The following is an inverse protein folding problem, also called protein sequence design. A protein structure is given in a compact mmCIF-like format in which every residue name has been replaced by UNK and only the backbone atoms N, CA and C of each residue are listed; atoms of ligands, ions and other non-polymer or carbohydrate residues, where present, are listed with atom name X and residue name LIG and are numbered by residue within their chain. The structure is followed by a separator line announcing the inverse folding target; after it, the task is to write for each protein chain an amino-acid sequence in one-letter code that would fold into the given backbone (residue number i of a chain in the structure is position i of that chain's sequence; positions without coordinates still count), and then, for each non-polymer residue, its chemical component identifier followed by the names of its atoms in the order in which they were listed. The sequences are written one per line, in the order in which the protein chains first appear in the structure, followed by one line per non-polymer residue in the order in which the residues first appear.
data_IF_997547565262
#
_entry.id   IF_997547565262
#
_cell.length_a   1.000
_cell.length_b   1.000
_cell.length_c   1.000
_cell.angle_alpha   90.00
_cell.angle_beta   90.00
_cell.angle_gamma   90.00
#
_symmetry.space_group_name_H-M   'P 1'
#
loop_
_entity.id
_entity.type
_entity.pdbx_description
1 polymer ?
#
# COMPACT_ATOMS: atom_id res chain seq x y z
N UNK A 1 32.58 9.23 -35.32
CA UNK A 1 30.98 10.03 -34.71
C UNK A 1 31.21 8.92 -33.70
N UNK A 2 31.25 9.40 -32.64
CA UNK A 2 31.04 8.31 -31.31
C UNK A 2 29.56 8.09 -30.52
N UNK A 3 28.73 7.13 -31.12
CA UNK A 3 27.96 6.71 -30.82
C UNK A 3 27.73 6.37 -29.13
N UNK A 4 27.61 7.09 -27.96
CA UNK A 4 27.74 6.66 -26.84
C UNK A 4 26.90 6.95 -26.21
N UNK A 5 25.42 6.54 -26.65
CA UNK A 5 23.77 6.36 -26.62
C UNK A 5 24.01 5.13 -25.88
N UNK A 6 23.86 4.92 -24.22
CA UNK A 6 22.85 3.53 -23.95
C UNK A 6 21.93 3.28 -24.90
N UNK A 7 21.88 1.78 -25.20
CA UNK A 7 20.61 1.43 -25.48
C UNK A 7 19.54 1.35 -24.92
N UNK A 8 18.27 1.71 -25.05
CA UNK A 8 17.20 1.78 -24.64
C UNK A 8 17.07 0.72 -23.42
N UNK A 9 17.33 0.32 -22.38
CA UNK A 9 17.08 -0.53 -21.23
C UNK A 9 15.47 -0.76 -21.53
N UNK A 10 15.80 -2.82 -21.86
CA UNK A 10 14.45 -3.11 -21.88
C UNK A 10 13.48 -3.56 -20.72
N UNK A 11 13.14 -2.69 -20.17
CA UNK A 11 11.96 -2.94 -19.12
C UNK A 11 11.37 -4.03 -19.55
N UNK A 12 11.60 -5.24 -18.20
CA UNK A 12 10.60 -6.27 -18.33
C UNK A 12 9.17 -5.14 -18.71
N UNK A 13 8.45 -6.32 -19.60
CA UNK A 13 6.95 -6.05 -19.70
C UNK A 13 6.38 -6.11 -18.19
N UNK A 14 6.02 -5.20 -17.80
CA UNK A 14 4.89 -5.27 -16.94
C UNK A 14 5.76 -5.28 -15.15
N UNK A 15 6.89 -5.01 -15.24
CA UNK A 15 7.28 -4.55 -14.04
C UNK A 15 6.84 -2.56 -14.37
N UNK A 16 6.28 -2.34 -13.29
CA UNK A 16 6.33 -0.86 -12.60
C UNK A 16 6.59 -0.27 -11.13
N UNK A 17 7.02 0.82 -10.91
CA UNK A 17 7.27 1.30 -9.61
C UNK A 17 5.89 0.90 -8.52
N UNK A 18 6.50 0.60 -7.79
CA UNK A 18 5.81 0.50 -6.57
C UNK A 18 5.45 1.62 -6.00
N UNK A 19 3.97 1.51 -5.38
CA UNK A 19 3.23 2.98 -4.88
C UNK A 19 2.46 2.57 -4.05
N UNK A 20 2.48 3.58 -2.71
CA UNK A 20 1.18 2.97 -1.65
C UNK A 20 -0.03 3.97 -1.66
N UNK A 21 0.21 4.99 -3.12
CA UNK A 21 -1.03 5.09 -3.64
C UNK A 21 -2.10 4.24 -4.49
N UNK A 22 -2.08 3.25 -3.89
CA UNK A 22 -2.79 1.74 -4.88
C UNK A 22 -4.06 1.65 -3.57
N UNK A 23 -4.75 1.35 -4.30
CA UNK A 23 -6.34 0.30 -3.43
C UNK A 23 -5.83 -1.02 -3.42
N UNK A 24 -6.06 -1.68 -2.54
CA UNK A 24 -5.41 -3.05 -2.49
C UNK A 24 -6.32 -3.64 -1.58
N UNK A 25 -7.58 -3.90 -2.09
CA UNK A 25 -8.56 -5.24 -1.72
C UNK A 25 -8.07 -6.15 -0.56
N UNK A 26 -7.88 -7.09 -1.02
CA UNK A 26 -7.55 -8.58 -0.89
C UNK A 26 -5.34 -8.69 -0.46
N UNK A 27 -4.81 -9.38 -0.20
CA UNK A 27 -3.44 -9.92 -0.38
C UNK A 27 -3.57 -11.28 0.38
N UNK A 28 -2.51 -11.94 -0.63
CA UNK A 28 -2.06 -13.14 0.58
C UNK A 28 -0.89 -13.81 -0.15
N UNK A 29 -0.02 -14.94 0.64
CA UNK A 29 0.68 -15.84 -0.56
C UNK A 29 0.06 -16.71 -0.68
N UNK A 30 0.67 -16.94 -2.17
CA UNK A 30 0.08 -17.77 -3.25
C UNK A 30 1.38 -18.78 -4.37
N UNK A 31 1.25 -19.43 -4.11
CA UNK A 31 2.07 -20.49 -4.76
C UNK A 31 2.28 -19.73 -6.65
N UNK A 32 3.15 -18.90 -7.25
CA UNK A 32 3.15 -18.50 -8.41
C UNK A 32 3.86 -19.73 -9.41
N UNK A 33 2.88 -20.20 -10.50
CA UNK A 33 4.05 -20.96 -11.54
C UNK A 33 5.29 -19.85 -12.55
N UNK A 34 6.52 -20.22 -12.03
CA UNK A 34 7.15 -20.02 -13.01
C UNK A 34 6.59 -20.50 -14.86
N UNK A 35 6.84 -19.70 -15.75
CA UNK A 35 6.80 -19.42 -17.11
C UNK A 35 7.57 -20.46 -17.56
N UNK A 36 8.91 -20.53 -17.09
CA UNK A 36 10.11 -21.23 -18.02
C UNK A 36 10.31 -22.12 -17.82
N UNK A 37 10.46 -22.51 -16.25
CA UNK A 37 11.26 -23.82 -15.74
C UNK A 37 9.59 -24.63 -15.56
N UNK A 38 8.41 -23.88 -15.06
CA UNK A 38 7.12 -24.87 -14.68
C UNK A 38 6.99 -25.42 -13.08
N UNK A 39 8.11 -24.81 -12.48
CA UNK A 39 8.24 -24.58 -10.86
C UNK A 39 6.89 -24.05 -10.22
N UNK A 40 6.58 -24.11 -9.09
CA UNK A 40 5.63 -23.51 -8.31
C UNK A 40 6.76 -22.70 -6.99
N UNK A 41 6.59 -20.93 -7.20
CA UNK A 41 6.98 -20.47 -6.14
C UNK A 41 6.41 -19.58 -5.26
N UNK A 42 6.40 -19.72 -3.98
CA UNK A 42 5.52 -18.42 -2.73
C UNK A 42 5.83 -17.28 -3.60
N UNK A 43 5.15 -16.28 -3.37
CA UNK A 43 5.14 -14.97 -3.71
C UNK A 43 4.04 -14.29 -2.43
N UNK A 44 4.30 -13.26 -2.80
CA UNK A 44 2.98 -12.18 -2.05
C UNK A 44 2.20 -11.23 -3.28
N UNK A 45 0.79 -11.85 -3.49
CA UNK A 45 0.15 -11.01 -4.02
C UNK A 45 -0.92 -10.11 -3.14
N UNK A 46 -0.99 -8.71 -4.71
CA UNK A 46 -1.75 -8.15 -3.83
C UNK A 46 -3.04 -7.62 -4.91
N UNK A 47 -3.96 -8.00 -4.70
CA UNK A 47 -5.17 -7.72 -5.77
C UNK A 47 -5.72 -6.13 -5.38
N UNK A 48 -5.86 -5.75 -6.89
CA UNK A 48 -5.73 -3.97 -6.82
C UNK A 48 -7.36 -4.25 -7.87
N UNK A 49 -7.86 -2.89 -8.02
CA UNK A 49 -8.84 -2.75 -8.68
C UNK A 49 -8.72 -3.22 -10.05
N UNK A 50 -7.64 -3.24 -10.62
CA UNK A 50 -7.88 -3.70 -12.02
C UNK A 50 -6.76 -4.82 -12.34
N UNK A 51 -6.29 -5.07 -11.45
CA UNK A 51 -4.80 -5.69 -11.68
C UNK A 51 -4.56 -6.24 -10.24
N UNK A 52 -3.57 -7.66 -11.00
CA UNK A 52 -2.99 -8.42 -9.29
C UNK A 52 -1.55 -7.79 -9.53
N UNK A 53 -0.67 -7.59 -8.18
CA UNK A 53 0.77 -6.84 -8.17
C UNK A 53 1.19 -8.39 -7.60
N UNK A 54 2.47 -8.73 -7.55
CA UNK A 54 3.33 -9.67 -7.15
C UNK A 54 4.44 -9.27 -7.12
N UNK A 55 4.81 -9.43 -5.39
CA UNK A 55 6.23 -9.18 -4.68
C UNK A 55 6.61 -10.17 -4.38
N UNK A 56 8.22 -10.37 -4.39
CA UNK A 56 8.90 -11.85 -3.96
C UNK A 56 8.71 -12.41 -2.49
N UNK A 57 8.11 -11.10 -1.37
CA UNK A 57 7.29 -11.85 -0.44
C UNK A 57 6.45 -10.64 0.09
N UNK A 58 6.05 -10.83 1.39
CA UNK A 58 5.52 -9.72 1.72
C UNK A 58 6.76 -8.93 2.85
N UNK A 59 7.01 -9.36 2.84
CA UNK A 59 8.19 -8.66 4.00
C UNK A 59 9.00 -8.08 2.98
N UNK A 60 9.50 -7.76 1.55
CA UNK A 60 9.58 -6.71 0.67
C UNK A 60 8.75 -5.57 0.82
N UNK A 61 7.44 -5.50 1.11
CA UNK A 61 6.50 -4.75 1.41
C UNK A 61 6.21 -4.14 2.54
N UNK A 62 5.89 -4.81 3.53
CA UNK A 62 5.72 -4.88 4.86
C UNK A 62 6.42 -3.67 5.79
N UNK A 63 6.14 -2.78 6.48
CA UNK A 63 6.33 -2.07 7.57
C UNK A 63 5.75 -1.73 8.82
N UNK A 64 6.78 -1.60 9.81
CA UNK A 64 6.45 -1.85 11.20
C UNK A 64 5.90 0.13 11.70
N UNK A 65 4.59 0.03 11.97
CA UNK A 65 3.74 1.02 11.88
C UNK A 65 3.92 1.37 13.46
N UNK A 66 4.96 2.35 14.07
CA UNK A 66 4.61 3.16 15.23
C UNK A 66 3.72 3.33 15.73
N UNK A 67 3.04 4.32 15.10
CA UNK A 67 1.73 4.67 15.41
C UNK A 67 0.37 5.16 14.37
N UNK A 68 -0.62 5.50 14.69
CA UNK A 68 -2.13 6.24 13.59
C UNK A 68 -2.40 6.95 14.46
N UNK A 69 -2.76 7.84 13.82
CA UNK A 69 -3.77 9.00 14.18
C UNK A 69 -5.23 8.88 13.53
N UNK A 70 -6.19 8.56 14.03
CA UNK A 70 -7.74 8.98 13.04
C UNK A 70 -7.57 10.50 13.29
N UNK A 71 -7.77 11.17 11.64
CA UNK A 71 -8.24 12.47 11.11
C UNK A 71 -9.97 12.22 11.38
N UNK A 72 -10.30 13.22 12.58
CA UNK A 72 -11.56 13.90 12.66
C UNK A 72 -11.94 15.18 13.02
N UNK A 73 -13.04 16.00 12.60
CA UNK A 73 -12.94 17.24 12.86
C UNK A 73 -12.52 17.94 13.92
N UNK A 74 -12.12 17.22 14.86
CA UNK A 74 -11.47 18.01 16.27
C UNK A 74 -9.84 18.19 15.99
N UNK A 75 -9.52 17.21 14.83
CA UNK A 75 -8.36 17.58 14.52
C UNK A 75 -7.54 18.82 14.01
N UNK A 76 -6.19 19.26 14.10
CA UNK A 76 -5.81 20.64 12.94
C UNK A 76 -4.38 20.41 12.90
N UNK A 77 -4.31 20.99 11.81
CA UNK A 77 -3.24 21.21 11.34
C UNK A 77 -2.56 22.69 11.16
N UNK A 78 -1.46 23.41 11.32
CA UNK A 78 -0.80 24.51 10.86
C UNK A 78 0.11 24.33 10.48
N UNK A 79 0.94 25.49 9.66
CA UNK A 79 2.40 25.88 9.15
C UNK A 79 3.11 26.41 10.69
N UNK A 80 4.13 26.10 11.38
CA UNK A 80 5.19 26.37 12.46
C UNK A 80 4.84 27.49 12.10
N UNK A 81 4.52 28.92 13.25
CA UNK A 81 5.18 30.39 13.31
C UNK A 81 6.53 30.70 13.08
N UNK A 82 7.29 29.93 13.76
CA UNK A 82 8.65 29.99 13.19
C UNK A 82 9.37 29.58 12.55
N UNK A 83 9.30 28.40 12.03
CA UNK A 83 9.71 27.35 11.14
C UNK A 83 8.58 27.46 9.86
N UNK A 84 8.99 28.00 8.57
CA UNK A 84 8.13 27.72 7.61
C UNK A 84 8.05 26.68 6.47
N UNK A 85 9.43 25.52 7.09
CA UNK A 85 9.62 24.06 7.00
C UNK A 85 8.92 23.35 7.40
N UNK A 86 8.00 23.55 9.07
CA UNK A 86 7.61 22.98 9.56
C UNK A 86 6.52 23.04 9.75
N UNK A 87 5.22 22.35 10.31
CA UNK A 87 3.76 22.17 10.87
C UNK A 87 3.58 21.26 11.57
N UNK A 88 2.53 21.91 12.50
CA UNK A 88 2.26 21.38 13.63
C UNK A 88 0.47 20.50 13.84
N UNK A 89 0.88 19.69 13.60
CA UNK A 89 -0.53 18.53 13.91
C UNK A 89 -1.03 18.11 15.17
N UNK A 90 -2.01 18.76 15.42
CA UNK A 90 -2.73 18.46 16.90
C UNK A 90 -4.03 17.17 16.68
N UNK A 91 -3.94 16.23 17.37
CA UNK A 91 -4.90 15.15 17.38
C UNK A 91 -6.43 15.24 17.67
N UNK A 92 -7.30 14.92 17.57
CA UNK A 92 -8.30 14.57 18.70
C UNK A 92 -7.99 13.79 19.88
N UNK A 93 -8.17 14.81 21.35
CA UNK A 93 -7.89 14.23 22.08
C UNK A 93 -8.54 13.09 22.78
N UNK A 94 -10.25 13.50 22.30
CA UNK A 94 -11.03 12.49 22.68
C UNK A 94 -11.22 10.89 22.55
N UNK A 95 -10.77 11.30 20.90
CA UNK A 95 -10.28 9.73 20.16
C UNK A 95 -8.79 9.17 20.38
N UNK A 96 -8.15 8.78 21.68
CA UNK A 96 -6.90 8.58 22.19
C UNK A 96 -6.49 7.54 20.97
N UNK A 97 -5.43 7.39 20.13
CA UNK A 97 -4.79 6.63 19.25
C UNK A 97 -4.35 5.17 20.12
N UNK A 98 -4.60 3.80 19.66
CA UNK A 98 -4.02 3.04 20.92
C UNK A 98 -2.66 2.90 20.66
N UNK A 99 -1.97 3.49 20.41
CA UNK A 99 -0.57 3.81 20.50
C UNK A 99 0.07 3.76 21.79
N UNK A 100 0.51 3.18 22.50
CA UNK A 100 1.33 3.28 23.58
C UNK A 100 2.80 4.36 23.96
N UNK A 101 2.56 5.41 22.75
CA UNK A 101 3.62 6.47 22.39
C UNK A 101 2.70 7.77 23.11
N UNK A 102 2.82 8.26 24.11
CA UNK A 102 2.85 9.70 24.72
C UNK A 102 2.32 10.70 24.01
N UNK A 103 3.40 10.55 22.52
CA UNK A 103 3.29 12.06 21.86
C UNK A 103 2.22 12.02 20.86
N UNK A 104 1.61 10.95 20.70
CA UNK A 104 0.26 11.00 19.90
C UNK A 104 -1.32 11.66 20.49
N UNK A 105 -0.93 12.36 21.40
CA UNK A 105 -2.07 12.73 22.65
C UNK A 105 -1.71 14.20 22.05
N UNK A 106 -0.78 14.66 21.77
CA UNK A 106 -0.01 16.04 22.01
C UNK A 106 0.17 16.80 20.43
N UNK A 107 0.46 18.00 20.62
CA UNK A 107 0.54 18.45 19.19
C UNK A 107 1.48 18.06 18.90
N UNK A 108 2.06 17.54 17.73
CA UNK A 108 3.45 17.54 17.33
C UNK A 108 4.15 18.36 16.18
N UNK A 109 5.49 18.62 16.49
CA UNK A 109 6.01 19.69 14.80
C UNK A 109 6.53 18.53 14.09
N UNK A 110 6.51 18.37 13.15
CA UNK A 110 6.64 17.97 11.64
C UNK A 110 7.64 18.82 11.03
N UNK A 111 8.57 18.44 10.75
CA UNK A 111 9.75 19.08 9.59
C UNK A 111 9.81 18.59 8.39
N UNK A 112 9.86 19.32 6.99
CA UNK A 112 9.58 18.84 5.41
C UNK A 112 11.05 19.23 5.58
N UNK A 113 11.72 19.40 3.88
CA UNK A 113 12.42 19.38 3.85
C UNK A 113 12.25 20.54 2.77
N UNK A 114 11.58 21.41 2.80
CA UNK A 114 11.06 22.62 2.16
C UNK A 114 9.71 23.18 2.34
N UNK A 115 10.12 25.00 2.41
CA UNK A 115 8.54 25.08 2.53
C UNK A 115 7.06 24.93 1.78
N UNK A 116 7.82 24.64 0.66
CA UNK A 116 6.67 23.70 -0.60
C UNK A 116 6.15 22.42 0.15
N UNK A 117 6.90 21.43 0.23
CA UNK A 117 6.64 20.62 1.07
C UNK A 117 5.57 20.50 1.92
N UNK A 118 6.05 21.45 3.10
CA UNK A 118 5.20 21.58 4.16
C UNK A 118 3.80 22.44 3.86
N UNK A 119 3.51 23.03 2.90
CA UNK A 119 2.37 23.43 2.56
C UNK A 119 1.61 22.09 1.92
N UNK A 120 2.12 21.63 0.96
CA UNK A 120 1.81 20.17 0.47
C UNK A 120 1.26 19.41 1.49
N UNK A 121 1.78 19.42 2.69
CA UNK A 121 1.43 18.41 3.84
C UNK A 121 0.28 19.17 4.31
N UNK A 122 0.22 20.57 4.66
CA UNK A 122 -0.79 20.87 5.34
C UNK A 122 -2.10 21.45 4.46
N UNK A 123 -1.87 21.63 3.34
CA UNK A 123 -2.99 21.73 2.49
C UNK A 123 -3.70 20.04 2.33
N UNK A 124 -3.48 18.98 1.89
CA UNK A 124 -3.29 17.41 2.08
C UNK A 124 -4.34 17.33 3.24
N UNK A 125 -3.45 17.60 4.34
CA UNK A 125 -4.22 17.35 5.68
C UNK A 125 -5.70 17.93 6.00
N UNK A 126 -5.51 19.12 5.54
CA UNK A 126 -6.79 19.90 5.50
C UNK A 126 -7.49 19.58 5.02
N UNK A 127 -7.44 18.98 3.06
CA UNK A 127 -8.44 18.31 2.42
C UNK A 127 -9.20 17.35 3.07
N UNK A 128 -8.31 16.06 3.76
CA UNK A 128 -8.70 14.70 4.45
C UNK A 128 -9.74 15.42 5.58
N UNK A 129 -9.20 16.45 6.44
CA UNK A 129 -9.90 16.85 7.52
C UNK A 129 -11.63 17.55 7.19
N UNK A 130 -11.46 18.24 5.78
CA UNK A 130 -12.65 18.50 5.31
C UNK A 130 -13.30 17.88 4.32
N UNK A 131 -12.83 16.27 4.17
CA UNK A 131 -13.84 15.12 3.77
C UNK A 131 -14.78 15.12 5.00
N UNK A 132 -16.01 15.69 4.98
CA UNK A 132 -17.33 14.94 5.84
C UNK A 132 -17.99 13.73 5.57
N UNK A 133 -17.11 12.81 5.20
CA UNK A 133 -17.78 11.75 4.88
C UNK A 133 -18.01 10.62 5.91
N UNK A 134 -19.51 10.66 6.19
CA UNK A 134 -20.00 9.50 7.12
C UNK A 134 -19.91 8.24 6.88
N UNK A 135 -18.75 7.61 5.73
CA UNK A 135 -18.72 6.73 5.24
C UNK A 135 -17.23 6.17 5.23
N UNK A 136 -16.24 7.01 5.46
CA UNK A 136 -15.09 6.75 5.52
C UNK A 136 -14.02 5.37 6.64
N UNK A 137 -14.77 4.64 6.22
CA UNK A 137 -14.07 3.14 6.89
C UNK A 137 -12.88 3.16 6.42
N UNK A 138 -11.40 3.16 6.44
CA UNK A 138 -10.41 2.41 5.96
C UNK A 138 -10.43 1.34 5.48
N UNK A 139 -10.72 1.49 3.89
CA UNK A 139 -10.60 -0.43 3.53
C UNK A 139 -9.03 -1.09 3.67
N UNK A 140 -9.53 -1.43 4.91
CA UNK A 140 -8.06 -1.91 4.98
C UNK A 140 -7.72 -3.17 4.49
N UNK A 141 -6.32 -3.62 3.36
CA UNK A 141 -6.52 -4.59 2.83
C UNK A 141 -7.15 -5.93 3.61
N UNK A 142 -7.52 -6.89 3.09
CA UNK A 142 -7.67 -8.05 3.23
C UNK A 142 -6.66 -8.66 3.11
N UNK A 143 -5.28 -9.24 4.57
CA UNK A 143 -3.92 -10.15 4.76
C UNK A 143 -4.26 -11.22 4.76
N UNK A 144 -5.66 -11.74 5.40
CA UNK A 144 -5.83 -13.22 5.31
C UNK A 144 -4.74 -14.11 4.96
N UNK A 145 -3.92 -14.60 5.24
CA UNK A 145 -2.88 -15.69 5.08
C UNK A 145 -1.75 -15.50 4.23
N UNK A 146 -1.54 -13.42 4.51
CA UNK A 146 0.04 -12.86 3.88
C UNK A 146 0.99 -13.55 5.12
N UNK A 147 2.47 -13.58 5.04
CA UNK A 147 3.76 -14.26 5.71
C UNK A 147 3.89 -13.24 5.65
N UNK A 148 4.04 -12.24 6.41
CA UNK A 148 4.49 -11.15 7.25
C UNK A 148 5.89 -11.66 8.30
N UNK A 149 6.42 -10.55 8.02
CA UNK A 149 8.33 -10.56 8.41
C UNK A 149 7.93 -10.93 10.41
N UNK A 150 7.06 -9.60 10.81
CA UNK A 150 6.91 -9.53 12.22
C UNK A 150 5.42 -9.64 12.54
N UNK A 151 5.39 -10.15 13.79
CA UNK A 151 3.73 -9.57 14.61
C UNK A 151 2.79 -7.97 14.43
N UNK A 152 4.25 -7.46 13.98
CA UNK A 152 4.05 -5.92 14.07
C UNK A 152 4.08 -5.24 12.84
N UNK A 153 4.26 -5.70 11.84
CA UNK A 153 4.03 -5.79 10.43
C UNK A 153 3.32 -5.67 10.23
N UNK A 154 2.51 -4.25 8.74
CA UNK A 154 1.67 -4.34 8.11
C UNK A 154 1.29 -4.15 6.82
N UNK A 155 0.71 -3.76 5.99
CA UNK A 155 0.75 -3.21 5.17
C UNK A 155 -0.54 -2.26 4.99
N UNK A 156 -0.90 -1.54 5.71
CA UNK A 156 -2.14 -0.80 5.98
C UNK A 156 -1.85 0.96 5.60
N UNK A 157 -0.37 0.86 5.17
CA UNK A 157 -0.71 1.88 4.31
C UNK A 157 -0.67 2.32 2.83
N UNK A 158 -1.87 1.06 2.17
CA UNK A 158 -1.94 1.27 0.96
C UNK A 158 -3.40 2.24 1.08
N UNK A 159 -3.80 3.44 -0.54
CA UNK A 159 -4.38 3.96 -0.04
C UNK A 159 -4.34 5.45 0.39
N UNK A 160 -2.88 5.67 0.43
CA UNK A 160 -2.22 6.66 0.84
C UNK A 160 -2.74 8.18 -0.15
N UNK A 161 -3.15 8.68 0.37
CA UNK A 161 -3.35 10.49 -0.42
C UNK A 161 -1.90 10.88 -0.43
N UNK A 162 -0.75 10.90 0.77
CA UNK A 162 0.40 11.59 0.72
C UNK A 162 1.33 10.78 1.60
N UNK A 163 2.31 10.83 0.94
CA UNK A 163 3.50 9.83 1.49
C UNK A 163 4.93 10.56 1.48
N UNK A 164 5.57 10.26 3.00
CA UNK A 164 6.96 11.36 2.53
C UNK A 164 7.47 10.90 4.03
N UNK A 165 8.82 10.89 4.08
CA UNK A 165 9.99 11.24 4.87
C UNK A 165 9.74 12.24 5.59
N UNK A 166 9.17 12.38 6.70
CA UNK A 166 9.01 13.89 7.90
C UNK A 166 10.17 13.61 9.08
N UNK A 167 10.50 14.62 9.30
CA UNK A 167 11.63 14.78 10.45
C UNK A 167 11.04 14.96 11.94
N UNK A 168 10.82 14.35 13.28
CA UNK A 168 10.95 14.52 14.26
C UNK A 168 11.77 15.28 15.31
N UNK A 169 12.06 16.17 16.02
CA UNK A 169 12.47 16.30 17.42
C UNK A 169 12.44 15.60 17.90
N UNK A 170 13.93 14.77 18.47
CA UNK A 170 14.10 13.99 19.79
C UNK A 170 14.56 14.76 20.89
N UNK A 171 14.64 14.18 22.12
CA UNK A 171 15.83 14.57 23.39
C UNK A 171 17.18 14.66 22.87
N UNK A 172 17.49 13.31 22.36
CA UNK A 172 19.04 12.66 21.95
C UNK A 172 19.25 12.89 20.30
N UNK A 173 18.14 12.43 19.84
CA UNK A 173 18.83 12.88 18.17
C UNK A 173 17.43 12.84 17.33
N UNK A 174 17.12 13.25 16.19
CA UNK A 174 16.33 13.40 15.50
C UNK A 174 15.78 12.01 14.68
N UNK A 175 14.45 11.85 14.58
CA UNK A 175 13.77 10.63 14.00
C UNK A 175 13.81 11.03 12.81
N UNK A 176 13.61 10.69 11.81
CA UNK A 176 13.36 10.77 10.30
C UNK A 176 12.15 9.43 9.88
N UNK A 177 11.08 9.29 10.29
CA UNK A 177 10.04 8.51 9.85
C UNK A 177 9.24 8.42 8.56
N UNK A 178 9.06 7.50 8.03
CA UNK A 178 8.01 7.54 6.76
C UNK A 178 6.17 7.53 7.47
N UNK A 179 5.74 9.06 7.06
CA UNK A 179 4.60 9.28 7.16
C UNK A 179 4.00 8.96 6.05
N UNK A 180 2.38 8.52 6.21
CA UNK A 180 1.31 8.38 5.31
C UNK A 180 0.33 8.74 5.76
N UNK A 181 -0.34 9.75 5.28
CA UNK A 181 -1.77 10.37 4.98
C UNK A 181 -2.44 9.21 4.55
N UNK A 182 -3.63 9.13 4.99
CA UNK A 182 -4.78 8.21 4.39
C UNK A 182 -5.88 9.58 4.12
N UNK A 183 -7.14 9.37 3.40
CA UNK A 183 -8.25 9.87 3.93
C UNK A 183 -8.77 9.83 4.95
N UNK A 184 -8.53 9.27 6.22
CA UNK A 184 -8.73 9.19 7.75
C UNK A 184 -7.73 8.75 8.53
N UNK A 185 -6.79 8.92 7.84
CA UNK A 185 -5.77 8.75 9.53
C UNK A 185 -4.22 9.12 8.51
N UNK A 186 -3.62 10.02 9.67
CA UNK A 186 -2.00 9.98 9.49
C UNK A 186 -1.13 8.71 10.37
N UNK A 187 -0.68 8.57 9.55
CA UNK A 187 0.12 6.92 9.85
C UNK A 187 1.40 7.49 10.06
N UNK A 188 2.62 6.54 10.57
CA UNK A 188 3.74 6.49 10.96
C UNK A 188 4.36 5.40 10.68
N UNK A 189 5.36 5.22 10.18
CA UNK A 189 5.86 4.25 10.15
C UNK A 189 7.80 3.92 10.17
N UNK A 190 8.48 2.87 10.28
CA UNK A 190 9.51 2.66 11.10
C UNK A 190 10.78 3.67 9.67
N UNK A 191 9.82 2.95 8.24
CA UNK A 191 10.07 3.44 7.01
C UNK A 191 9.58 2.94 6.28
N UNK A 192 10.16 3.13 4.90
CA UNK A 192 9.13 3.07 3.73
C UNK A 192 9.07 1.47 2.94
N UNK A 193 8.69 0.81 2.62
CA UNK A 193 8.69 -0.33 1.71
C UNK A 193 9.99 -0.63 1.06
N UNK A 194 10.88 -1.88 1.08
CA UNK A 194 11.80 -2.01 0.15
C UNK A 194 11.60 -2.51 -1.14
N UNK A 195 10.28 -2.77 -1.16
CA UNK A 195 9.99 -2.87 -2.53
C UNK A 195 10.04 -1.47 -3.80
N UNK A 196 10.98 -1.31 -4.74
CA UNK A 196 11.07 -0.81 -5.26
C UNK A 196 10.42 -0.56 -6.65
N UNK A 197 9.87 -2.17 -7.04
CA UNK A 197 9.24 -1.95 -8.23
C UNK A 197 8.65 -3.55 -8.00
N UNK A 198 7.02 -3.58 -8.78
CA UNK A 198 6.49 -4.91 -8.75
C UNK A 198 6.11 -5.49 -10.28
N UNK A 199 5.95 -6.42 -10.11
CA UNK A 199 5.30 -7.18 -11.63
C UNK A 199 3.49 -7.32 -11.68
N UNK A 200 2.62 -6.75 -12.31
CA UNK A 200 1.46 -6.94 -12.54
C UNK A 200 0.68 -7.71 -13.29
N UNK A 201 -0.39 -7.89 -13.39
CA UNK A 201 -1.11 -8.70 -14.47
C UNK A 201 -2.59 -7.72 -14.52
N UNK A 202 -3.39 -7.87 -15.82
CA UNK A 202 -4.29 -7.21 -15.65
C UNK A 202 -5.14 -8.09 -15.36
N UNK A 203 -6.68 -8.17 -14.74
CA UNK A 203 -7.57 -8.65 -14.45
C UNK A 203 -8.93 -8.53 -15.48
N UNK A 204 -8.32 -8.16 -16.90
CA UNK A 204 -8.97 -8.10 -17.77
C UNK A 204 -10.15 -9.42 -18.04
N UNK A 205 -9.46 -11.04 -18.08
CA UNK A 205 -9.64 -11.88 -18.20
C UNK A 205 -8.92 -12.87 -17.37
N UNK A 206 -9.82 -13.33 -16.70
CA UNK A 206 -9.84 -14.26 -15.36
C UNK A 206 -9.94 -15.88 -15.67
N UNK A 207 -9.32 -16.74 -16.01
CA UNK A 207 -9.89 -18.13 -15.61
C UNK A 207 -9.28 -18.83 -13.91
N UNK A 208 -10.60 -19.57 -13.25
CA UNK A 208 -10.33 -20.01 -12.14
C UNK A 208 -10.68 -21.62 -12.19
N UNK A 209 -10.02 -22.30 -11.63
CA UNK A 209 -9.96 -23.63 -11.52
C UNK A 209 -10.45 -23.77 -10.00
N UNK A 210 -11.70 -23.85 -9.34
CA UNK A 210 -11.83 -23.98 -8.09
C UNK A 210 -11.25 -25.07 -7.66
N UNK A 211 -11.78 -26.15 -7.99
CA UNK A 211 -10.74 -27.58 -7.59
C UNK A 211 -9.38 -27.43 -7.03
N UNK A 212 -8.78 -26.90 -7.95
CA UNK A 212 -7.30 -26.91 -7.55
C UNK A 212 -6.94 -25.53 -6.92
N UNK A 213 -7.96 -24.77 -6.52
CA UNK A 213 -7.72 -23.42 -6.09
C UNK A 213 -6.59 -22.47 -7.07
N UNK A 214 -6.69 -22.84 -8.45
CA UNK A 214 -5.90 -22.14 -9.44
C UNK A 214 -6.96 -20.89 -10.11
N UNK A 215 -5.66 -19.88 -10.04
CA UNK A 215 -6.15 -18.79 -10.75
C UNK A 215 -4.96 -18.15 -12.35
N UNK A 216 -5.80 -18.35 -13.59
CA UNK A 216 -4.97 -17.78 -14.75
C UNK A 216 -5.32 -16.35 -14.98
N UNK A 217 -4.46 -15.42 -15.09
CA UNK A 217 -4.26 -13.84 -15.61
C UNK A 217 -3.85 -13.89 -17.06
N UNK A 218 -5.00 -13.47 -18.25
CA UNK A 218 -4.56 -13.53 -19.40
C UNK A 218 -4.11 -11.60 -19.92
N UNK A 219 -3.20 -11.35 -20.35
CA UNK A 219 -3.34 -9.84 -20.75
C UNK A 219 -3.73 -10.47 -22.32
N UNK A 220 -4.39 -9.04 -22.45
CA UNK A 220 -4.08 -8.33 -24.19
C UNK A 220 -3.23 -9.24 -25.33
N UNK A 221 -2.05 -9.02 -24.73
CA UNK A 221 -0.41 -8.94 -25.28
C UNK A 221 -0.19 -10.93 -25.26
N UNK A 222 -1.04 -11.58 -25.20
CA UNK A 222 -0.83 -12.95 -24.75
C UNK A 222 0.22 -13.67 -24.02
N UNK A 223 -0.14 -12.87 -22.81
CA UNK A 223 0.93 -13.44 -22.05
C UNK A 223 -0.20 -13.44 -20.73
N UNK A 224 0.03 -14.83 -20.36
CA UNK A 224 0.00 -15.31 -18.95
C UNK A 224 0.34 -15.55 -17.47
N UNK A 225 0.18 -15.33 -16.26
CA UNK A 225 0.27 -16.04 -15.08
C UNK A 225 -0.50 -16.78 -14.22
N UNK A 226 -0.41 -18.04 -13.38
CA UNK A 226 -0.93 -18.89 -13.37
C UNK A 226 -0.57 -19.46 -11.93
N UNK A 227 -1.13 -19.09 -10.64
CA UNK A 227 -0.93 -19.14 -9.46
C UNK A 227 -2.04 -19.74 -8.66
N UNK A 228 -1.62 -20.44 -7.79
CA UNK A 228 -2.66 -21.31 -6.43
C UNK A 228 -2.88 -20.65 -5.49
N UNK A 229 -4.05 -20.62 -5.08
CA UNK A 229 -4.11 -20.07 -3.50
C UNK A 229 -4.89 -21.48 -2.89
N UNK A 230 -4.01 -22.30 -2.01
CA UNK A 230 -4.51 -23.71 -1.61
C UNK A 230 -5.50 -23.42 -0.45
N UNK A 231 -6.22 -22.43 0.22
CA UNK A 231 -6.75 -22.74 0.83
C UNK A 231 -8.11 -22.11 0.38
N UNK A 232 -8.87 -22.45 0.37
CA UNK A 232 -10.65 -22.80 0.04
C UNK A 232 -11.53 -21.29 0.31
N UNK A 233 -10.78 -20.82 1.14
CA UNK A 233 -11.56 -19.49 2.38
C UNK A 233 -11.25 -18.31 1.58
N UNK A 234 -10.38 -18.28 1.38
CA UNK A 234 -9.13 -17.39 0.98
C UNK A 234 -9.22 -17.21 -0.76
N UNK A 235 -9.28 -18.11 -1.43
CA UNK A 235 -9.57 -18.28 -2.70
C UNK A 235 -10.71 -17.83 -3.28
N UNK A 236 -12.02 -18.62 -1.98
CA UNK A 236 -13.60 -18.04 -2.61
C UNK A 236 -13.72 -16.54 -2.07
N UNK A 237 -13.04 -15.66 -1.44
CA UNK A 237 -12.71 -14.65 -0.91
C UNK A 237 -11.88 -13.94 -2.35
N UNK A 238 -11.11 -14.22 -2.74
CA UNK A 238 -10.16 -13.69 -3.93
C UNK A 238 -10.98 -13.51 -5.59
N UNK A 239 -12.45 -14.81 -5.50
CA UNK A 239 -12.80 -14.61 -6.32
C UNK A 239 -14.40 -13.94 -5.97
N UNK A 240 -14.45 -13.86 -4.93
CA UNK A 240 -15.84 -12.66 -4.68
C UNK A 240 -14.95 -11.34 -5.14
N UNK A 241 -13.98 -11.08 -4.60
CA UNK A 241 -13.27 -9.53 -4.79
C UNK A 241 -13.16 -9.51 -6.10
N UNK A 242 -12.59 -10.49 -7.08
CA UNK A 242 -12.37 -9.94 -8.94
C UNK A 242 -14.31 -10.38 -9.32
N UNK A 243 -14.75 -10.70 -8.78
CA UNK A 243 -16.37 -10.62 -9.81
C UNK A 243 -17.18 -9.25 -9.34
N UNK A 244 -16.20 -8.31 -8.00
CA UNK A 244 -16.84 -6.78 -8.18
C UNK A 244 -16.70 -6.23 -9.16
N UNK A 245 -15.41 -6.25 -9.57
CA UNK A 245 -15.02 -5.64 -11.01
C UNK A 245 -15.81 -5.80 -12.49
N UNK A 246 -16.31 -4.46 -13.02
CA UNK A 246 -16.99 -4.78 -13.59
C UNK A 246 -16.85 -4.87 -15.35
N UNK A 247 -15.83 -4.62 -15.42
CA UNK A 247 -14.53 -4.71 -16.60
C UNK A 247 -14.26 -6.46 -16.62
N UNK A 248 -13.88 -6.73 -15.41
CA UNK A 248 -13.60 -7.92 -15.35
C UNK A 248 -14.34 -10.01 -16.23
N UNK A 249 -13.99 -10.04 -17.10
CA UNK A 249 -14.00 -11.23 -17.44
C UNK A 249 -13.40 -12.75 -16.79
N UNK A 250 -14.37 -12.81 -15.98
CA UNK A 250 -14.17 -14.39 -15.02
C UNK A 250 -14.45 -15.38 -15.59
N UNK A 251 -13.91 -16.66 -16.12
CA UNK A 251 -14.68 -17.74 -16.43
C UNK A 251 -13.94 -18.95 -15.65
N UNK A 252 -14.61 -20.09 -14.93
CA UNK A 252 -14.66 -20.84 -14.02
C UNK A 252 -14.89 -22.15 -15.06
N UNK A 253 -13.35 -22.90 -14.99
CA UNK A 253 -13.28 -24.00 -16.31
C UNK A 253 -13.01 -25.08 -15.03
N UNK A 254 -14.55 -26.20 -15.50
CA UNK A 254 -14.74 -27.33 -14.70
C UNK A 254 -13.49 -27.99 -15.89
N UNK A 255 -12.74 -29.17 -14.74
CA UNK A 255 -11.96 -29.94 -15.17
C UNK A 255 -12.87 -31.35 -15.88
#
# INVERSE_FOLDING_TARGET
MTHNVPLPTLRPRRLVPFTPYKTIKCATTALVRDGFTGAWEPNALFLGHKRVYFAPSAAAVACTKLWSVPLTGKSAVTVDPTDSSAFQFTPDTTNPSPSMFSSTKGTQTLYTTSPAQCQEWVDAINQALASESDEHATTHPNVDGLVLPRGDSDINFFDATLTGTLRTRGMLCDAYNWYVLTDCSLDCYDACPVLKEWTHFSLKVVFATPDHGHIRLVSRHGTSVTFKIPDTNRFNLWLATIQQFPDCKLILEDC
#
